data_IF_197253782140
#
_entry.id   IF_197253782140
#
_cell.length_a   1.000
_cell.length_b   1.000
_cell.length_c   1.000
_cell.angle_alpha   90.00
_cell.angle_beta   90.00
_cell.angle_gamma   90.00
#
_symmetry.space_group_name_H-M   'P 1'
#
loop_
_entity.id
_entity.type
_entity.pdbx_description
1 polymer ?
#
# COMPACT_ATOMS: atom_id res chain seq x y z
N UNK A 1 6.41 33.10 0.54
CA UNK A 1 6.30 31.80 1.50
C UNK A 1 5.20 31.15 0.95
N UNK A 2 5.60 29.95 0.32
CA UNK A 2 4.51 29.00 0.46
C UNK A 2 4.36 28.64 1.94
N UNK A 3 2.55 28.91 1.68
CA UNK A 3 1.95 28.00 2.77
C UNK A 3 1.35 27.41 2.26
N UNK A 4 1.56 26.02 3.72
CA UNK A 4 1.57 24.76 3.33
C UNK A 4 0.72 23.84 4.89
N UNK A 5 0.25 22.76 4.72
CA UNK A 5 -0.13 21.93 5.38
C UNK A 5 0.80 21.22 5.64
N UNK A 6 1.28 20.28 6.89
CA UNK A 6 1.75 19.40 7.52
C UNK A 6 0.90 18.68 8.40
N UNK A 7 0.70 17.39 8.15
CA UNK A 7 -0.08 16.31 8.23
C UNK A 7 0.78 14.93 8.54
N UNK A 8 0.67 14.53 10.22
CA UNK A 8 1.22 13.71 10.51
C UNK A 8 0.54 12.30 9.59
N UNK A 9 1.10 11.70 9.09
CA UNK A 9 0.48 10.26 8.75
C UNK A 9 1.25 8.88 9.23
N UNK A 10 2.17 9.19 9.81
CA UNK A 10 2.82 7.59 10.47
C UNK A 10 2.70 8.29 12.15
N UNK A 11 2.60 7.11 12.65
CA UNK A 11 2.51 6.58 14.30
C UNK A 11 2.41 5.32 14.61
N UNK A 12 3.58 5.15 15.64
CA UNK A 12 3.92 3.98 16.32
C UNK A 12 4.10 2.99 14.24
N UNK A 13 4.50 2.76 13.70
CA UNK A 13 4.38 1.96 12.48
C UNK A 13 3.25 1.71 11.91
N UNK A 14 2.02 2.20 11.91
CA UNK A 14 1.00 2.02 11.12
C UNK A 14 0.62 3.83 10.73
N UNK A 15 -0.09 3.59 9.76
CA UNK A 15 -0.71 4.93 8.93
C UNK A 15 -1.95 5.48 10.04
N UNK A 16 -2.04 6.84 10.25
CA UNK A 16 -2.78 7.81 11.19
C UNK A 16 -4.09 7.88 9.99
N UNK A 17 -3.90 7.65 8.50
CA UNK A 17 -5.23 8.00 7.59
C UNK A 17 -5.73 6.55 6.77
N UNK A 18 -6.76 6.62 6.57
CA UNK A 18 -6.44 5.64 5.56
C UNK A 18 -5.69 5.78 4.28
N UNK A 19 -5.44 4.47 3.41
CA UNK A 19 -4.61 4.21 2.31
C UNK A 19 -5.24 4.96 0.78
N UNK A 20 -6.64 5.06 0.85
CA UNK A 20 -7.39 5.85 0.05
C UNK A 20 -6.89 7.43 0.25
N UNK A 21 -7.43 8.26 1.79
CA UNK A 21 -6.66 9.95 1.74
C UNK A 21 -5.26 9.87 1.64
N UNK A 22 -4.12 9.06 1.85
CA UNK A 22 -2.85 8.84 1.95
C UNK A 22 -2.09 8.99 0.41
N UNK A 23 -3.12 8.07 -0.15
CA UNK A 23 -2.97 8.38 -2.24
C UNK A 23 -3.61 9.66 -2.95
N UNK A 24 -4.45 10.19 -2.02
CA UNK A 24 -4.87 11.21 -2.70
C UNK A 24 -4.05 12.65 -1.91
N UNK A 25 -3.83 12.41 -0.84
CA UNK A 25 -2.59 13.09 -0.96
C UNK A 25 -1.04 13.43 -1.50
N UNK A 26 -0.78 12.11 -2.09
CA UNK A 26 0.29 12.35 -2.64
C UNK A 26 -0.64 12.52 -4.26
N UNK A 27 -1.10 12.18 -4.83
CA UNK A 27 -1.68 12.61 -5.96
C UNK A 27 -2.28 14.16 -6.11
N UNK A 28 -1.99 14.79 -4.95
CA UNK A 28 -2.18 16.50 -5.33
C UNK A 28 -0.88 17.12 -4.70
N UNK A 29 -0.08 16.60 -4.70
CA UNK A 29 1.52 16.82 -4.99
C UNK A 29 2.32 17.27 -3.70
N UNK A 30 1.93 15.98 -2.47
CA UNK A 30 2.37 15.97 -1.08
C UNK A 30 3.54 14.91 -1.00
N UNK A 31 4.63 15.65 -0.45
CA UNK A 31 5.95 15.76 0.11
C UNK A 31 6.19 14.64 1.23
N UNK A 32 6.86 13.83 0.82
CA UNK A 32 7.04 12.86 2.05
C UNK A 32 8.05 13.12 3.44
N UNK A 33 7.76 13.73 4.57
CA UNK A 33 9.07 14.29 5.46
C UNK A 33 8.63 13.77 6.80
N UNK A 34 9.63 12.71 7.03
CA UNK A 34 9.70 11.59 8.30
C UNK A 34 8.51 11.31 8.85
N UNK A 35 7.12 11.50 9.54
CA UNK A 35 6.05 10.78 10.21
C UNK A 35 4.87 11.53 9.19
N UNK A 36 5.53 12.61 8.88
CA UNK A 36 4.72 13.31 7.76
C UNK A 36 4.36 13.71 6.45
N UNK A 37 3.18 14.08 6.18
CA UNK A 37 3.17 14.66 4.69
C UNK A 37 3.12 16.24 4.40
N UNK A 38 4.12 16.72 3.69
CA UNK A 38 3.33 18.07 3.53
C UNK A 38 2.50 18.34 2.00
N UNK A 39 1.65 19.40 1.99
CA UNK A 39 0.81 19.63 1.08
C UNK A 39 0.78 21.28 0.98
N UNK A 40 1.39 22.03 -0.23
CA UNK A 40 0.72 23.22 -0.32
C UNK A 40 -0.72 23.65 -0.52
N UNK A 41 -0.90 23.91 0.53
CA UNK A 41 -2.49 24.68 0.46
C UNK A 41 -2.75 25.89 0.55
N UNK A 42 -1.91 26.75 -0.35
CA UNK A 42 -2.13 28.22 -0.58
C UNK A 42 -3.01 29.09 0.37
N UNK A 43 -2.77 28.63 1.62
CA UNK A 43 -3.52 28.94 3.34
C UNK A 43 -4.55 29.00 3.41
N UNK A 44 -5.05 27.44 2.48
CA UNK A 44 -6.17 26.41 3.33
C UNK A 44 -5.89 25.37 4.40
N UNK A 45 -6.40 25.67 5.76
CA UNK A 45 -6.37 24.65 7.21
C UNK A 45 -6.05 23.21 6.73
N UNK A 46 -5.86 22.53 7.29
CA UNK A 46 -5.92 21.08 7.20
C UNK A 46 -7.27 20.80 6.95
N UNK A 47 -8.49 21.22 7.78
CA UNK A 47 -10.14 20.56 7.28
C UNK A 47 -10.38 21.27 5.77
N UNK A 48 -10.21 22.05 5.56
CA UNK A 48 -10.06 22.53 3.90
C UNK A 48 -9.63 21.42 3.41
N UNK A 49 -8.65 21.76 3.47
CA UNK A 49 -7.66 20.18 2.36
C UNK A 49 -8.08 18.75 2.58
N UNK A 50 -8.73 18.68 3.80
CA UNK A 50 -9.45 17.15 3.96
C UNK A 50 -11.14 17.55 3.07
N UNK A 51 -11.63 17.91 3.11
CA UNK A 51 -12.95 17.88 2.98
C UNK A 51 -12.77 18.46 1.13
N UNK A 52 -11.67 19.01 1.14
CA UNK A 52 -11.49 19.39 -0.72
C UNK A 52 -10.84 17.91 -1.40
N UNK A 53 -10.41 16.90 -0.93
CA UNK A 53 -9.67 15.64 -0.99
C UNK A 53 -10.85 15.02 -1.25
N UNK A 54 -12.07 14.94 -0.11
CA UNK A 54 -13.01 13.60 -0.20
C UNK A 54 -14.35 14.22 -1.34
N UNK A 55 -14.35 15.46 -1.91
CA UNK A 55 -14.94 15.71 -2.92
C UNK A 55 -14.25 15.29 -4.09
N UNK A 56 -13.20 14.82 -4.56
CA UNK A 56 -12.59 14.51 -5.22
C UNK A 56 -13.33 13.11 -5.52
N UNK A 57 -13.65 13.10 -7.21
CA UNK A 57 -14.15 11.71 -7.74
C UNK A 57 -12.82 10.63 -7.89
N UNK A 58 -12.28 9.94 -6.97
CA UNK A 58 -11.25 9.15 -7.16
C UNK A 58 -11.55 7.44 -7.16
N UNK A 59 -11.11 6.57 -7.94
CA UNK A 59 -10.59 5.15 -7.52
C UNK A 59 -10.58 5.13 -6.16
N UNK A 60 -11.50 4.37 -5.34
CA UNK A 60 -11.08 3.98 -3.91
C UNK A 60 -9.79 3.15 -3.63
N UNK A 61 -8.77 3.01 -3.00
CA UNK A 61 -7.23 2.58 -2.64
C UNK A 61 -8.15 1.02 -2.46
N UNK A 62 -7.89 0.07 -3.02
CA UNK A 62 -8.66 -1.71 -2.49
C UNK A 62 -8.26 -1.82 -1.51
N UNK A 63 -8.30 -2.33 -0.08
CA UNK A 63 -8.22 -2.68 1.18
C UNK A 63 -8.22 -3.60 1.48
N UNK A 64 -7.59 -4.91 2.14
CA UNK A 64 -8.04 -5.97 3.02
C UNK A 64 -7.77 -5.59 4.49
N UNK A 65 -8.96 -6.01 5.07
CA UNK A 65 -8.94 -6.08 6.72
C UNK A 65 -7.88 -7.06 7.24
N UNK A 66 -7.82 -8.45 6.97
CA UNK A 66 -7.21 -9.63 6.85
C UNK A 66 -5.74 -9.82 6.65
N UNK A 67 -4.43 -9.44 6.76
CA UNK A 67 -3.75 -10.50 6.76
C UNK A 67 -2.57 -9.87 7.37
N UNK A 68 -2.83 -10.22 8.80
CA UNK A 68 -1.07 -11.46 8.81
C UNK A 68 -1.88 -12.80 9.65
N UNK A 69 -1.61 -13.77 9.88
CA UNK A 69 -0.72 -14.59 10.76
C UNK A 69 -1.38 -15.97 11.02
N UNK A 70 -2.09 -16.58 10.59
CA UNK A 70 -2.22 -18.07 10.72
C UNK A 70 -1.61 -18.93 9.17
N UNK A 71 -0.59 -19.09 9.48
CA UNK A 71 0.70 -19.67 8.79
C UNK A 71 0.92 -18.93 7.34
N UNK A 72 1.76 -17.51 7.21
CA UNK A 72 2.37 -17.62 6.32
C UNK A 72 3.31 -18.26 5.84
N UNK A 73 3.83 -18.86 4.35
CA UNK A 73 4.98 -19.66 4.38
C UNK A 73 5.31 -18.86 3.39
N UNK A 74 7.01 -18.50 3.39
CA UNK A 74 7.71 -17.54 2.60
C UNK A 74 7.52 -18.55 1.24
N UNK A 75 7.45 -17.81 0.51
CA UNK A 75 8.05 -18.00 -0.71
C UNK A 75 9.35 -17.50 -1.31
N UNK A 76 10.09 -18.61 -1.60
CA UNK A 76 11.74 -18.61 -2.22
C UNK A 76 11.70 -18.61 -3.66
N UNK A 77 12.31 -17.99 -4.30
CA UNK A 77 13.04 -18.25 -5.47
C UNK A 77 12.18 -17.38 -6.68
N UNK A 78 11.11 -16.58 -6.51
CA UNK A 78 10.51 -16.34 -7.20
C UNK A 78 11.33 -14.71 -8.19
N UNK A 79 12.26 -15.23 -9.19
CA UNK A 79 13.13 -13.99 -9.23
C UNK A 79 12.57 -12.83 -9.99
N UNK A 80 11.33 -12.59 -10.60
CA UNK A 80 10.80 -11.52 -10.88
C UNK A 80 10.15 -10.68 -9.70
N UNK A 81 10.33 -11.15 -8.53
CA UNK A 81 9.51 -10.49 -7.69
C UNK A 81 10.64 -9.94 -6.60
N UNK A 82 11.88 -10.94 -6.54
CA UNK A 82 12.95 -10.38 -5.36
C UNK A 82 13.75 -9.24 -5.48
N UNK A 83 13.73 -7.99 -6.36
CA UNK A 83 14.11 -6.78 -6.60
C UNK A 83 13.14 -5.63 -5.54
N UNK A 84 11.87 -6.39 -6.21
CA UNK A 84 10.85 -5.59 -5.23
C UNK A 84 10.02 -6.10 -4.58
N UNK A 85 9.61 -7.14 -3.77
CA UNK A 85 9.16 -7.60 -2.82
C UNK A 85 10.36 -7.99 -1.81
N UNK A 86 10.29 -7.45 -0.65
CA UNK A 86 11.28 -7.61 0.53
C UNK A 86 11.05 -9.03 1.41
N UNK A 87 9.69 -9.89 1.07
CA UNK A 87 9.47 -10.95 1.21
C UNK A 87 8.12 -10.77 0.64
N UNK A 88 8.22 -12.74 0.26
CA UNK A 88 6.79 -12.98 -0.79
C UNK A 88 6.37 -14.23 0.31
N UNK A 89 5.14 -14.25 0.35
CA UNK A 89 4.33 -15.13 0.82
C UNK A 89 3.12 -15.95 0.47
N UNK A 90 2.91 -17.05 0.96
CA UNK A 90 1.50 -17.84 0.23
C UNK A 90 1.04 -17.55 1.34
N UNK A 91 -0.54 -17.95 1.63
CA UNK A 91 -1.34 -17.62 2.54
C UNK A 91 -2.25 -18.81 2.45
N UNK A 92 -2.98 -19.21 3.22
CA UNK A 92 -3.84 -20.60 3.42
C UNK A 92 -3.96 -21.31 2.86
N UNK A 93 -2.67 -21.74 2.81
CA UNK A 93 -2.85 -23.80 2.07
C UNK A 93 -2.07 -22.98 0.65
N UNK A 94 -1.76 -21.89 0.02
CA UNK A 94 -1.63 -21.85 -1.45
C UNK A 94 -2.76 -21.10 -2.14
N UNK A 95 -3.76 -20.23 -1.17
CA UNK A 95 -4.71 -19.78 -1.77
C UNK A 95 -4.43 -18.47 -2.54
N UNK A 96 -3.54 -17.94 -1.99
CA UNK A 96 -3.36 -16.17 -2.23
C UNK A 96 -1.77 -16.10 -2.17
N UNK A 97 -1.10 -14.64 -2.29
CA UNK A 97 -0.01 -14.51 -2.23
C UNK A 97 -0.14 -13.19 -1.71
N UNK A 98 1.12 -12.57 -1.62
CA UNK A 98 1.63 -11.11 -0.77
C UNK A 98 3.10 -10.95 -0.90
N UNK A 99 3.00 -9.37 -1.51
CA UNK A 99 4.39 -8.99 -1.84
C UNK A 99 4.39 -7.80 -0.89
N UNK A 100 5.36 -7.89 0.22
CA UNK A 100 5.55 -6.86 1.47
C UNK A 100 6.99 -6.01 0.73
N UNK A 101 6.52 -4.68 0.40
CA UNK A 101 7.29 -3.77 -0.22
C UNK A 101 7.79 -2.70 1.68
N UNK A 102 8.82 -2.32 2.13
CA UNK A 102 9.21 -1.78 3.27
C UNK A 102 9.30 -0.27 2.08
N UNK A 103 8.58 0.23 2.95
CA UNK A 103 8.39 2.12 2.62
C UNK A 103 8.96 3.33 3.71
N UNK A 104 8.72 2.56 4.57
CA UNK A 104 8.78 3.65 5.73
C UNK A 104 9.81 2.62 6.55
N UNK A 105 10.92 3.46 7.32
CA UNK A 105 12.16 2.97 8.17
C UNK A 105 11.21 4.04 9.85
N UNK A 106 11.04 3.11 10.94
CA UNK A 106 10.83 3.46 11.85
C UNK A 106 12.10 3.55 12.74
N UNK A 107 13.10 3.17 12.39
CA UNK A 107 14.18 3.50 12.93
C UNK A 107 15.23 4.73 12.71
N UNK A 108 15.15 5.04 11.00
CA UNK A 108 15.48 6.28 11.20
C UNK A 108 15.00 7.19 10.49
N UNK A 109 13.52 7.26 10.97
CA UNK A 109 12.43 8.11 10.60
C UNK A 109 12.39 8.74 9.18
N UNK A 110 12.15 7.61 8.27
CA UNK A 110 12.46 7.89 6.81
C UNK A 110 11.59 7.25 5.56
N UNK A 111 11.50 7.87 4.43
CA UNK A 111 10.97 6.83 3.86
C UNK A 111 11.71 6.44 2.83
N UNK A 112 12.34 5.11 2.40
CA UNK A 112 12.65 4.31 1.29
C UNK A 112 12.57 4.11 0.19
N UNK A 113 11.16 4.78 -0.06
CA UNK A 113 10.70 5.02 -1.33
C UNK A 113 10.42 6.46 -1.99
N UNK A 114 10.63 6.81 -2.94
CA UNK A 114 9.77 8.24 -3.58
C UNK A 114 8.56 8.20 -3.32
N UNK A 115 7.97 9.30 -3.33
CA UNK A 115 6.30 9.73 -3.70
C UNK A 115 5.84 9.62 -5.41
N UNK A 116 6.87 9.47 -6.28
CA UNK A 116 6.53 8.75 -7.24
C UNK A 116 6.33 7.43 -7.03
N UNK A 117 7.30 6.81 -6.48
CA UNK A 117 7.26 5.00 -6.80
C UNK A 117 6.08 4.68 -5.95
N UNK A 118 5.62 5.75 -4.52
CA UNK A 118 4.59 5.36 -4.14
C UNK A 118 3.27 5.11 -4.48
N UNK A 119 3.01 6.37 -5.12
CA UNK A 119 2.10 7.00 -5.77
C UNK A 119 1.85 5.83 -7.18
N UNK A 120 3.15 5.17 -7.79
CA UNK A 120 3.01 3.86 -8.61
C UNK A 120 2.24 2.52 -8.33
N UNK A 121 2.51 2.26 -6.94
CA UNK A 121 2.14 1.30 -6.30
C UNK A 121 0.47 1.36 -5.94
N UNK A 122 0.25 2.89 -5.70
CA UNK A 122 -1.36 2.95 -5.37
C UNK A 122 -2.18 2.58 -6.52
N UNK A 123 -1.69 3.13 -7.87
CA UNK A 123 -2.32 3.54 -9.28
C UNK A 123 -2.43 1.85 -9.64
N UNK A 124 -1.03 1.20 -9.76
CA UNK A 124 -1.19 -0.54 -10.16
C UNK A 124 -2.04 -1.31 -9.14
N UNK A 125 -2.48 -0.77 -8.11
CA UNK A 125 -3.32 -1.40 -6.80
C UNK A 125 -4.77 -1.29 -7.27
N UNK A 126 -5.11 0.02 -7.84
CA UNK A 126 -6.45 0.52 -8.41
C UNK A 126 -5.99 -0.13 -9.75
N UNK A 127 -5.86 -0.20 -10.41
CA UNK A 127 -5.48 -0.94 -11.85
C UNK A 127 -5.84 -2.28 -11.84
N UNK A 128 -5.44 -3.13 -11.27
CA UNK A 128 -5.40 -4.18 -11.00
C UNK A 128 -6.31 -4.91 -10.09
N UNK A 129 -6.98 -3.81 -8.95
CA UNK A 129 -7.79 -4.63 -8.20
C UNK A 129 -7.13 -4.94 -7.40
N UNK A 130 -6.01 -4.63 -7.17
CA UNK A 130 -4.92 -6.05 -5.90
C UNK A 130 -4.94 -4.84 -4.33
N UNK A 131 -5.69 -5.55 -3.31
CA UNK A 131 -5.68 -4.93 -2.22
C UNK A 131 -4.63 -4.75 -1.03
N UNK A 132 -4.60 -3.50 -1.01
CA UNK A 132 -3.39 -3.31 0.05
C UNK A 132 -3.60 -3.24 1.78
N UNK A 133 -2.53 -3.27 2.21
CA UNK A 133 -2.55 -2.71 3.40
C UNK A 133 -1.12 -2.09 4.16
N UNK A 134 -1.03 -1.33 4.90
CA UNK A 134 -0.32 -0.91 5.88
C UNK A 134 0.35 -1.72 6.73
N UNK A 135 1.26 -1.73 7.08
CA UNK A 135 1.81 -2.62 8.74
C UNK A 135 3.50 -2.05 9.08
N UNK A 136 3.56 -1.35 10.25
CA UNK A 136 4.78 -1.58 10.68
C UNK A 136 6.02 -1.18 9.60
N UNK A 137 5.56 0.24 8.40
CA UNK A 137 6.30 0.75 7.60
C UNK A 137 6.30 -0.09 6.45
N UNK A 138 5.66 -0.98 5.94
CA UNK A 138 5.46 -1.38 5.04
C UNK A 138 4.13 -1.45 4.30
N UNK A 139 3.86 -1.61 3.22
CA UNK A 139 2.85 -1.95 2.09
C UNK A 139 2.95 -3.32 1.94
N UNK A 140 1.57 -3.96 2.35
CA UNK A 140 1.73 -5.00 1.43
C UNK A 140 0.67 -5.26 0.30
N UNK A 141 1.09 -5.45 -0.56
CA UNK A 141 0.70 -5.70 -2.18
C UNK A 141 -0.41 -7.32 -1.95
N UNK A 142 -1.49 -7.52 -2.32
CA UNK A 142 -2.06 -9.15 -2.03
C UNK A 142 -2.85 -9.09 -2.97
N UNK A 143 -2.94 -10.48 -3.28
CA UNK A 143 -4.16 -11.05 -4.33
C UNK A 143 -4.95 -11.30 -3.34
N UNK A 144 -5.21 -11.63 -2.46
CA UNK A 144 -5.93 -12.03 -1.17
C UNK A 144 -7.39 -11.34 -1.65
N UNK A 145 -8.96 -12.28 -1.22
CA UNK A 145 -10.00 -11.55 -1.11
C UNK A 145 -9.70 -10.52 0.10
N UNK A 146 -10.47 -9.86 0.04
CA UNK A 146 -11.24 -8.64 0.93
C UNK A 146 -11.69 -9.29 2.42
N UNK A 147 -12.21 -10.37 2.72
CA UNK A 147 -12.33 -11.37 3.82
C UNK A 147 -12.16 -12.78 3.69
N UNK A 148 -11.84 -13.43 4.98
CA UNK A 148 -11.60 -15.07 4.87
C UNK A 148 -11.75 -15.91 4.17
N UNK A 149 -13.69 -15.91 4.25
CA UNK A 149 -14.81 -16.65 3.89
C UNK A 149 -14.65 -16.73 2.34
N UNK A 150 -13.34 -15.54 1.76
CA UNK A 150 -13.56 -15.54 0.45
C UNK A 150 -12.38 -15.96 0.21
N UNK A 151 -11.49 -16.27 0.86
CA UNK A 151 -10.29 -17.10 0.89
C UNK A 151 -10.46 -18.60 0.45
N UNK A 152 -11.24 -18.84 1.33
CA UNK A 152 -11.68 -20.71 1.76
C UNK A 152 -12.49 -20.78 0.37
N UNK A 153 -12.99 -20.01 -0.34
CA UNK A 153 -13.45 -20.18 -1.73
C UNK A 153 -12.72 -20.90 -2.36
N UNK A 154 -11.45 -20.14 -2.38
CA UNK A 154 -10.56 -20.07 -3.79
C UNK A 154 -9.79 -21.72 -3.64
N UNK A 155 -9.64 -22.39 -4.94
CA UNK A 155 -8.69 -23.59 -5.05
C UNK A 155 -7.71 -23.54 -4.20
N UNK A 156 -7.22 -24.78 -3.44
CA UNK A 156 -5.60 -25.00 -2.80
C UNK A 156 -4.97 -24.62 -4.54
N UNK A 157 -3.94 -23.90 -4.84
CA UNK A 157 -3.14 -23.74 -5.29
C UNK A 157 -3.63 -22.61 -5.93
N UNK A 158 -4.44 -21.63 -5.86
CA UNK A 158 -4.70 -20.59 -6.46
C UNK A 158 -3.47 -19.16 -6.37
N UNK A 159 -2.80 -19.73 -5.79
CA UNK A 159 -1.78 -18.70 -5.43
C UNK A 159 -0.62 -18.64 -6.94
N UNK A 160 -0.76 -19.71 -7.78
CA UNK A 160 -0.03 -19.40 -8.92
C UNK A 160 -0.38 -18.81 -9.94
N UNK A 161 -1.69 -18.47 -10.37
CA UNK A 161 -2.09 -17.56 -10.93
C UNK A 161 -2.11 -15.65 -10.35
N UNK A 162 -2.41 -15.67 -9.01
CA UNK A 162 -1.94 -14.94 -7.87
C UNK A 162 -0.56 -14.26 -8.08
N UNK A 163 0.78 -15.36 -8.33
CA UNK A 163 2.20 -14.84 -8.03
C UNK A 163 2.09 -14.47 -10.19
N UNK A 164 1.49 -14.50 -11.18
CA UNK A 164 1.56 -14.44 -12.36
C UNK A 164 1.28 -13.13 -12.05
N UNK A 165 -0.49 -12.47 -11.96
CA UNK A 165 -0.61 -11.28 -11.63
C UNK A 165 0.25 -10.51 -10.96
N UNK A 166 0.70 -10.98 -9.66
CA UNK A 166 1.90 -9.93 -9.00
C UNK A 166 3.24 -9.59 -9.85
N UNK A 167 3.82 -10.88 -10.47
CA UNK A 167 4.99 -10.41 -11.36
C UNK A 167 4.47 -10.10 -12.30
N UNK A 168 3.47 -10.26 -13.34
CA UNK A 168 3.13 -8.95 -14.17
C UNK A 168 2.91 -7.23 -13.57
N UNK A 169 2.27 -6.99 -12.39
CA UNK A 169 1.89 -5.80 -11.71
C UNK A 169 3.30 -5.22 -11.89
N UNK A 170 4.29 -6.25 -11.04
CA UNK A 170 6.11 -5.43 -10.57
C UNK A 170 6.38 -5.32 -11.84
N UNK A 171 6.26 -5.66 -12.93
CA UNK A 171 7.21 -5.05 -14.07
C UNK A 171 6.52 -3.78 -14.57
N UNK A 172 5.73 -3.35 -13.72
CA UNK A 172 5.07 -1.94 -14.55
C UNK A 172 5.98 -0.80 -13.40
N UNK A 173 6.54 -1.32 -11.77
CA UNK A 173 6.94 -0.56 -11.14
C UNK A 173 9.00 -0.06 -11.22
#
# INVERSE_FOLDING_TARGET
MSVGVELRVISDGELTIDLTLFYLLLKVGGVLRGQYIYVESRGKSVNELLSSLEGLKVSKVPTVGFCPAEEPRRLEGVDALKDFCLELYEYLEGRCVACVVKVYSLIYNEWLVSEEKLMKIFELSIKFNLPLYFNNGSIVITTCPSTYEEVQRLPPNAYIDSLRILTEVVKYL
#
